data_IF_366771713339
#
_entry.id   IF_366771713339
#
_cell.length_a   1.000
_cell.length_b   1.000
_cell.length_c   1.000
_cell.angle_alpha   90.00
_cell.angle_beta   90.00
_cell.angle_gamma   90.00
#
_symmetry.space_group_name_H-M   'P 1'
#
loop_
_entity.id
_entity.type
_entity.pdbx_description
1 polymer ?
#
# COMPACT_ATOMS: atom_id res chain seq x y z
N UNK A 1 -19.32 -5.05 -15.20
CA UNK A 1 -19.11 -5.51 -14.30
C UNK A 1 -18.57 -5.34 -13.16
N UNK A 2 -19.16 -4.95 -12.18
CA UNK A 2 -18.34 -4.56 -11.10
C UNK A 2 -17.07 -5.58 -10.10
N UNK A 3 -15.62 -5.54 -10.84
CA UNK A 3 -14.94 -6.13 -10.54
C UNK A 3 -14.50 -5.71 -8.89
N UNK A 4 -14.77 -6.37 -7.89
CA UNK A 4 -14.64 -6.24 -6.69
C UNK A 4 -13.29 -6.62 -6.68
N UNK A 5 -12.11 -5.78 -6.52
CA UNK A 5 -10.62 -5.95 -6.78
C UNK A 5 -10.46 -5.76 -5.46
N UNK A 6 -10.12 -7.27 -4.76
CA UNK A 6 -9.82 -7.48 -3.22
C UNK A 6 -8.29 -6.71 -3.27
N UNK A 7 -7.81 -5.55 -2.80
CA UNK A 7 -6.71 -5.18 -2.49
C UNK A 7 -5.99 -5.91 -1.11
N UNK A 8 -4.97 -6.53 -1.33
CA UNK A 8 -4.40 -6.98 0.18
C UNK A 8 -4.56 -6.19 0.91
N UNK A 9 -4.98 -5.27 1.06
CA UNK A 9 -4.35 -4.28 2.20
C UNK A 9 -5.82 -4.54 3.61
N UNK A 10 -7.03 -4.31 2.29
CA UNK A 10 -8.56 -4.41 2.86
C UNK A 10 -8.27 -6.06 3.85
N UNK A 11 -8.11 -7.38 3.84
CA UNK A 11 -7.84 -8.24 3.89
C UNK A 11 -6.96 -8.25 4.91
N UNK A 12 -6.10 -7.19 5.35
CA UNK A 12 -4.99 -7.33 6.54
C UNK A 12 -5.63 -6.23 7.76
N UNK A 13 -6.69 -5.15 7.28
CA UNK A 13 -7.32 -4.13 8.16
C UNK A 13 -8.72 -4.84 8.50
N UNK A 14 -9.28 -5.66 7.58
CA UNK A 14 -10.60 -6.14 7.98
C UNK A 14 -10.77 -7.64 9.49
N UNK A 15 -9.74 -7.91 9.39
CA UNK A 15 -9.70 -8.64 10.46
C UNK A 15 -10.48 -8.67 11.88
N UNK A 16 -10.78 -7.56 12.19
CA UNK A 16 -11.90 -7.31 13.03
C UNK A 16 -13.11 -6.48 13.03
N UNK A 17 -14.41 -7.06 13.08
CA UNK A 17 -15.59 -6.51 13.36
C UNK A 17 -16.26 -5.17 13.60
N UNK A 18 -16.92 -4.62 12.04
CA UNK A 18 -17.66 -3.52 12.42
C UNK A 18 -17.55 -2.45 13.28
N UNK A 19 -16.58 -1.78 13.65
CA UNK A 19 -15.86 -0.74 14.66
C UNK A 19 -14.57 -0.04 14.17
N UNK A 20 -15.35 1.39 14.00
CA UNK A 20 -13.94 2.57 13.49
C UNK A 20 -12.74 1.56 13.75
N UNK A 21 -12.05 2.53 12.93
CA UNK A 21 -10.19 1.97 12.28
C UNK A 21 -9.42 2.37 13.07
N UNK A 22 -9.08 2.54 14.14
CA UNK A 22 -8.16 2.53 15.05
C UNK A 22 -6.49 2.48 14.76
N UNK A 23 -6.05 3.96 14.45
CA UNK A 23 -4.99 4.34 13.83
C UNK A 23 -3.64 2.68 14.70
N UNK A 24 -3.37 2.21 13.97
CA UNK A 24 -2.56 1.12 13.79
C UNK A 24 -1.09 1.51 14.54
N UNK A 25 -0.35 0.78 15.50
CA UNK A 25 1.03 0.89 16.32
C UNK A 25 1.99 1.09 15.40
N UNK A 26 2.56 1.62 15.38
CA UNK A 26 4.19 1.44 14.95
C UNK A 26 4.62 -0.23 14.47
N UNK A 27 4.54 -1.52 15.57
CA UNK A 27 4.67 -2.55 15.03
C UNK A 27 3.54 -3.13 14.22
N UNK A 28 2.77 -2.86 14.24
CA UNK A 28 1.78 -3.29 13.39
C UNK A 28 2.14 -2.46 11.54
N UNK A 29 2.19 -1.26 12.23
CA UNK A 29 2.96 -0.80 10.66
C UNK A 29 4.16 -0.96 9.76
N UNK A 30 5.36 -1.41 10.58
CA UNK A 30 6.25 -2.26 10.14
C UNK A 30 5.61 -3.45 9.65
N UNK A 31 5.03 -4.19 10.34
CA UNK A 31 4.37 -5.48 10.11
C UNK A 31 3.98 -5.64 8.63
N UNK A 32 2.55 -4.47 8.29
CA UNK A 32 2.07 -4.38 7.02
C UNK A 32 3.24 -3.96 5.94
N UNK A 33 4.45 -3.24 6.21
CA UNK A 33 5.18 -2.50 5.02
C UNK A 33 6.24 -3.86 5.26
N UNK A 34 6.71 -4.83 5.89
CA UNK A 34 7.28 -5.98 5.70
C UNK A 34 6.27 -6.98 4.78
N UNK A 35 5.84 -6.99 4.98
CA UNK A 35 4.57 -8.15 4.15
C UNK A 35 4.34 -7.47 2.88
N UNK A 36 4.20 -6.62 2.16
CA UNK A 36 4.24 -5.69 1.26
C UNK A 36 5.44 -5.65 0.65
N UNK A 37 6.55 -5.60 1.27
CA UNK A 37 8.15 -5.54 0.71
C UNK A 37 8.13 -7.02 0.07
N UNK A 38 7.97 -8.08 0.94
CA UNK A 38 8.25 -9.87 0.77
C UNK A 38 7.47 -9.62 -0.48
N UNK A 39 6.23 -9.73 -0.55
CA UNK A 39 5.09 -10.09 -1.98
C UNK A 39 5.89 -9.52 -3.10
N UNK A 40 6.55 -7.95 -2.90
CA UNK A 40 7.24 -7.32 -4.12
C UNK A 40 8.60 -8.10 -3.87
N UNK A 41 9.53 -8.80 -3.33
CA UNK A 41 10.50 -9.45 -3.55
C UNK A 41 9.85 -10.76 -4.71
N UNK A 42 8.70 -11.43 -4.11
CA UNK A 42 8.55 -12.58 -4.62
C UNK A 42 8.07 -11.77 -6.22
N UNK A 43 7.06 -10.81 -6.70
CA UNK A 43 6.67 -11.00 -7.75
C UNK A 43 8.21 -9.72 -8.50
N UNK A 44 8.75 -8.92 -8.16
CA UNK A 44 9.75 -8.52 -9.19
C UNK A 44 10.87 -8.77 -9.15
N UNK A 45 11.56 -10.17 -8.10
CA UNK A 45 12.93 -10.10 -7.98
C UNK A 45 13.74 -9.45 -7.31
N UNK A 46 13.38 -8.33 -6.49
CA UNK A 46 13.88 -7.42 -5.47
C UNK A 46 15.70 -8.42 -5.02
N UNK A 47 16.76 -7.69 -5.83
CA UNK A 47 17.83 -7.42 -4.83
C UNK A 47 18.08 -7.04 -3.38
N UNK A 48 18.90 -7.28 -2.79
CA UNK A 48 18.66 -6.65 -1.08
C UNK A 48 19.23 -5.89 -0.76
N UNK A 49 19.57 -4.57 -1.80
CA UNK A 49 19.50 -3.06 -2.03
C UNK A 49 18.12 -2.68 -2.22
N UNK A 50 17.67 -2.97 -3.33
CA UNK A 50 15.97 -2.73 -3.56
C UNK A 50 15.07 -3.56 -2.36
N UNK A 51 15.25 -3.87 -1.86
CA UNK A 51 14.32 -5.13 -0.64
C UNK A 51 14.32 -3.52 0.02
N UNK A 52 15.80 -3.31 0.93
CA UNK A 52 15.75 -2.31 2.19
C UNK A 52 14.50 -0.67 1.67
N UNK A 53 15.22 -0.20 0.77
CA UNK A 53 14.62 0.83 0.10
C UNK A 53 13.18 0.86 0.00
N UNK A 54 12.58 -0.33 -0.82
CA UNK A 54 11.28 -0.63 -1.36
C UNK A 54 10.64 -0.77 0.36
N UNK A 55 11.41 -1.36 1.54
CA UNK A 55 10.55 -1.56 3.02
C UNK A 55 10.30 -0.22 3.31
N UNK A 56 11.27 0.89 3.39
CA UNK A 56 11.43 2.36 3.73
C UNK A 56 10.25 3.13 3.04
N UNK A 57 10.30 2.80 1.89
CA UNK A 57 8.89 3.51 0.79
C UNK A 57 7.68 3.06 1.73
N UNK A 58 7.45 1.55 1.51
CA UNK A 58 6.29 0.96 1.93
C UNK A 58 6.10 1.22 3.43
N UNK A 59 7.11 1.41 4.34
CA UNK A 59 7.15 1.92 5.53
C UNK A 59 6.58 3.64 5.81
N UNK A 60 6.80 4.29 5.21
CA UNK A 60 6.45 5.45 5.20
C UNK A 60 5.26 5.71 4.60
N UNK A 61 4.74 5.01 3.18
CA UNK A 61 3.43 4.55 2.90
C UNK A 61 2.35 4.44 3.61
N UNK A 62 2.79 3.65 4.49
CA UNK A 62 1.95 2.79 5.10
C UNK A 62 1.70 3.49 6.46
N UNK A 63 2.30 4.29 7.28
CA UNK A 63 2.30 5.36 7.98
C UNK A 63 1.93 6.54 7.87
N UNK A 64 1.71 6.93 6.67
CA UNK A 64 1.12 7.97 6.22
C UNK A 64 0.23 8.23 5.94
N UNK A 65 -0.58 7.33 5.78
CA UNK A 65 -1.75 6.79 5.46
C UNK A 65 -2.53 6.25 6.95
N UNK A 66 -1.97 5.64 7.57
CA UNK A 66 -2.74 5.25 9.10
C UNK A 66 -3.59 5.93 9.81
N UNK A 67 -3.61 7.48 9.97
CA UNK A 67 -4.70 8.25 10.22
C UNK A 67 -5.59 8.29 9.92
N UNK A 68 -5.62 8.00 8.52
CA UNK A 68 -6.71 8.49 7.52
C UNK A 68 -7.49 7.27 6.57
N UNK A 69 -6.70 5.85 7.10
CA UNK A 69 -7.77 5.02 6.71
C UNK A 69 -9.49 5.12 7.19
N UNK A 70 -9.74 5.28 8.02
CA UNK A 70 -10.88 5.28 8.69
C UNK A 70 -11.72 5.81 7.87
N UNK A 71 -11.63 7.40 7.64
CA UNK A 71 -12.47 8.19 6.96
C UNK A 71 -12.11 7.59 5.17
N UNK A 72 -11.08 7.02 4.58
CA UNK A 72 -11.05 6.41 3.61
C UNK A 72 -12.50 5.08 3.54
N UNK A 73 -12.31 4.44 4.19
CA UNK A 73 -13.31 3.24 4.01
C UNK A 73 -14.60 3.73 4.13
N UNK A 74 -14.58 4.99 5.18
CA UNK A 74 -16.21 5.51 4.88
C UNK A 74 -16.26 6.49 3.65
N UNK A 75 -15.73 6.31 2.62
CA UNK A 75 -15.39 7.15 1.53
C UNK A 75 -15.89 8.54 1.34
N UNK A 76 -15.00 9.27 2.69
CA UNK A 76 -14.64 10.72 2.68
C UNK A 76 -13.69 11.34 1.62
N UNK A 77 -14.25 11.90 0.76
CA UNK A 77 -13.46 12.30 -0.29
C UNK A 77 -11.87 13.36 -0.37
N UNK A 78 -11.91 13.94 0.95
CA UNK A 78 -10.59 14.73 1.58
C UNK A 78 -10.08 13.00 1.68
N UNK A 79 -10.22 12.40 2.26
CA UNK A 79 -9.46 11.29 2.78
C UNK A 79 -9.07 10.54 1.25
N UNK A 80 -9.99 10.32 0.73
CA UNK A 80 -9.88 9.68 -0.65
C UNK A 80 -8.70 10.38 -0.89
N UNK A 81 -8.75 11.90 -1.35
CA UNK A 81 -7.83 12.95 -2.33
C UNK A 81 -6.25 12.30 -1.33
N UNK A 82 -6.12 12.34 -0.20
CA UNK A 82 -4.66 12.54 0.60
C UNK A 82 -4.34 10.82 0.32
N UNK A 83 -5.49 10.01 0.40
CA UNK A 83 -4.95 8.55 0.30
C UNK A 83 -4.04 8.22 -1.02
N UNK A 84 -4.81 9.08 -2.34
CA UNK A 84 -4.23 9.01 -3.93
C UNK A 84 -2.85 9.71 -3.79
N UNK A 85 -2.26 11.05 -3.24
CA UNK A 85 -1.55 11.58 -3.38
C UNK A 85 -0.35 10.47 -2.43
N UNK A 86 -0.48 10.20 -1.40
CA UNK A 86 0.09 9.74 -0.82
C UNK A 86 0.88 8.36 -1.67
N UNK A 87 -0.33 7.68 -2.19
CA UNK A 87 0.10 6.51 -3.53
C UNK A 87 0.69 6.92 -4.54
N UNK A 88 0.85 8.15 -4.54
CA UNK A 88 1.29 8.70 -6.15
C UNK A 88 2.58 8.98 -5.63
N UNK A 89 3.06 9.85 -4.65
CA UNK A 89 4.49 9.56 -3.96
C UNK A 89 5.28 8.16 -3.48
N UNK A 90 4.70 7.45 -3.56
CA UNK A 90 5.61 6.04 -3.22
C UNK A 90 5.00 5.80 -4.00
N UNK A 91 5.08 5.52 -5.62
CA UNK A 91 4.98 5.15 -6.69
C UNK A 91 5.83 5.73 -7.50
N UNK A 92 6.19 6.99 -7.09
CA UNK A 92 7.20 7.82 -7.49
C UNK A 92 8.30 7.52 -7.10
N UNK A 93 8.23 7.09 -6.30
CA UNK A 93 9.61 6.64 -5.35
C UNK A 93 9.83 5.38 -5.67
N UNK A 94 8.87 4.29 -5.45
CA UNK A 94 9.45 3.12 -5.88
C UNK A 94 10.50 2.51 -7.89
N UNK A 95 9.68 4.36 -8.76
CA UNK A 95 10.29 4.52 -9.94
C UNK A 95 12.31 4.46 -9.95
N UNK A 96 12.24 5.35 -9.06
CA UNK A 96 13.77 5.70 -7.93
C UNK A 96 14.81 4.76 -7.97
N UNK A 97 13.72 3.45 -7.25
CA UNK A 97 14.49 2.22 -7.23
C UNK A 97 14.50 1.27 -7.51
N UNK A 98 13.39 0.82 -8.59
CA UNK A 98 13.01 0.17 -9.40
C UNK A 98 13.50 -0.31 -10.59
N UNK A 99 14.20 -1.10 -11.35
CA UNK A 99 14.15 -1.26 -12.64
C UNK A 99 13.16 -0.70 -13.60
N UNK A 100 13.16 -0.18 -14.82
CA UNK A 100 12.10 -0.09 -15.42
C UNK A 100 11.28 -1.18 -15.85
N UNK A 101 12.10 -2.67 -15.99
CA UNK A 101 11.53 -3.56 -16.37
C UNK A 101 10.57 -3.90 -14.99
N UNK A 102 11.33 -3.70 -13.65
CA UNK A 102 10.36 -4.36 -12.63
C UNK A 102 8.80 -3.16 -11.77
N UNK A 103 9.17 -1.80 -12.61
CA UNK A 103 8.44 -1.00 -12.64
C UNK A 103 7.65 -0.89 -13.47
N UNK A 104 7.52 -1.60 -14.57
CA UNK A 104 6.02 -1.66 -15.31
C UNK A 104 5.70 -2.74 -15.36
N UNK A 105 6.18 -4.21 -14.58
CA UNK A 105 5.40 -5.65 -14.05
C UNK A 105 4.83 -4.88 -12.75
N UNK A 106 5.62 -3.93 -11.63
CA UNK A 106 4.68 -3.31 -10.58
C UNK A 106 3.37 -2.62 -11.26
N UNK A 107 3.49 -1.59 -12.29
CA UNK A 107 2.33 -0.91 -12.85
C UNK A 107 0.94 -1.82 -13.17
N UNK A 108 1.58 -3.39 -13.75
CA UNK A 108 0.26 -4.07 -13.91
C UNK A 108 -0.29 -5.02 -12.73
N UNK A 109 0.38 -4.97 -11.87
CA UNK A 109 -0.06 -5.90 -10.69
C UNK A 109 -1.47 -5.27 -9.80
N UNK A 110 -2.34 -5.79 -10.18
CA UNK A 110 -3.55 -4.52 -9.43
C UNK A 110 -3.34 -4.82 -8.20
N UNK A 111 -3.15 -5.81 -7.09
CA UNK A 111 -3.22 -5.99 -5.63
C UNK A 111 -2.33 -5.22 -4.90
N UNK A 112 -1.20 -4.82 -5.59
CA UNK A 112 -0.55 -3.92 -4.84
C UNK A 112 -1.18 -2.46 -4.57
N UNK A 113 -2.07 -2.00 -3.47
CA UNK A 113 -2.76 -0.89 -3.12
C UNK A 113 -3.25 0.10 -4.28
N UNK A 114 -4.36 -0.31 -4.94
CA UNK A 114 -5.00 0.70 -5.44
C UNK A 114 -6.93 0.40 -4.79
N UNK A 115 -6.98 1.55 -4.20
CA UNK A 115 -8.21 1.78 -3.89
C UNK A 115 -9.19 1.33 -4.96
N UNK A 116 -9.89 0.39 -4.64
CA UNK A 116 -11.57 0.62 -5.74
C UNK A 116 -12.04 1.88 -6.20
N UNK A 117 -12.01 1.96 -7.03
CA UNK A 117 -12.80 2.63 -8.19
C UNK A 117 -14.01 2.56 -7.94
N UNK A 118 -14.62 3.42 -6.91
CA UNK A 118 -16.26 2.75 -6.64
C UNK A 118 -16.88 3.73 -7.61
#
# INVERSE_FOLDING_TARGET
MKRIVFSLFLLGLIAGSNTCMAAMSNSKIRKEARFLTDKMVHELNLSMIQYNDVYEINYDFVFSINHIMDDVVRGNSRALDRYYDNLDIRNDDLRWVLSERQYRRFLGIEYFYRPIYA
#
